data_IF_017969669699
#
_entry.id   IF_017969669699
#
_cell.length_a   1.000
_cell.length_b   1.000
_cell.length_c   1.000
_cell.angle_alpha   90.00
_cell.angle_beta   90.00
_cell.angle_gamma   90.00
#
_symmetry.space_group_name_H-M   'P 1'
#
loop_
_entity.id
_entity.type
_entity.pdbx_description
1 polymer ?
#
# COMPACT_ATOMS: atom_id res chain seq x y z
N UNK A 1 53.89 -35.46 13.76
CA UNK A 1 55.04 -36.35 13.88
C UNK A 1 54.99 -37.05 15.07
N UNK A 2 55.44 -38.41 14.87
CA UNK A 2 55.22 -39.94 15.81
C UNK A 2 53.38 -40.28 15.77
N UNK A 3 53.13 -41.08 14.82
CA UNK A 3 53.66 -42.70 14.53
C UNK A 3 53.07 -44.03 15.39
N UNK A 4 52.27 -44.57 15.08
CA UNK A 4 52.09 -46.24 14.65
C UNK A 4 52.51 -46.68 16.20
N UNK A 5 51.50 -48.49 16.13
CA UNK A 5 51.14 -49.49 15.53
C UNK A 5 50.41 -50.18 16.62
N UNK A 6 49.83 -51.28 16.71
CA UNK A 6 49.71 -52.39 15.51
C UNK A 6 48.76 -53.24 15.29
N UNK A 7 47.80 -53.22 14.30
CA UNK A 7 46.94 -54.71 13.89
C UNK A 7 46.76 -55.97 15.17
N UNK A 8 44.97 -56.31 14.64
CA UNK A 8 45.02 -57.63 14.20
C UNK A 8 43.59 -57.69 13.83
N UNK A 9 43.01 -57.57 12.51
CA UNK A 9 42.43 -59.25 11.86
C UNK A 9 41.20 -60.07 12.23
N UNK A 10 40.59 -59.03 10.42
CA UNK A 10 39.58 -59.78 9.39
C UNK A 10 38.33 -60.76 10.50
N UNK A 11 37.26 -60.34 9.45
CA UNK A 11 36.31 -60.94 9.05
C UNK A 11 34.80 -60.39 9.45
N UNK A 12 33.86 -59.65 9.28
CA UNK A 12 33.33 -59.87 7.78
C UNK A 12 31.39 -59.67 7.67
N UNK A 13 30.80 -59.25 7.17
CA UNK A 13 29.62 -59.11 6.77
C UNK A 13 28.68 -57.67 7.91
N UNK A 14 28.32 -57.27 6.77
CA UNK A 14 26.95 -56.38 6.81
C UNK A 14 26.12 -56.24 7.74
N UNK A 15 25.87 -55.17 8.07
CA UNK A 15 24.92 -55.08 9.04
C UNK A 15 24.15 -53.32 9.02
N UNK A 16 23.41 -52.58 8.46
CA UNK A 16 23.13 -51.39 8.63
C UNK A 16 22.29 -51.17 9.79
N UNK A 17 22.50 -50.24 10.63
CA UNK A 17 22.01 -49.61 11.52
C UNK A 17 22.82 -48.25 11.93
N UNK A 18 21.61 -47.06 11.33
CA UNK A 18 21.61 -45.63 11.28
C UNK A 18 20.80 -45.46 12.55
N UNK A 19 21.18 -44.67 13.49
CA UNK A 19 20.85 -44.29 15.02
C UNK A 19 20.31 -43.13 14.74
N UNK A 20 18.88 -42.88 15.37
CA UNK A 20 18.09 -41.87 15.34
C UNK A 20 18.50 -40.85 16.18
N UNK A 21 18.54 -39.74 15.58
CA UNK A 21 19.04 -38.56 16.07
C UNK A 21 17.61 -37.32 16.29
N UNK A 22 16.75 -37.81 17.10
CA UNK A 22 15.64 -36.64 17.91
C UNK A 22 15.86 -35.63 17.63
N UNK A 23 15.64 -34.68 16.68
CA UNK A 23 15.53 -33.03 16.25
C UNK A 23 13.76 -32.51 17.20
N UNK A 24 14.08 -32.22 18.31
CA UNK A 24 13.31 -31.65 19.29
C UNK A 24 12.52 -30.36 18.14
N UNK A 25 11.00 -30.34 17.52
CA UNK A 25 10.76 -29.17 17.53
C UNK A 25 10.38 -28.21 18.56
N UNK A 26 11.05 -27.27 17.35
CA UNK A 26 11.03 -25.65 17.83
C UNK A 26 9.13 -25.67 17.15
N UNK A 27 8.35 -25.46 17.98
CA UNK A 27 7.07 -24.49 17.48
C UNK A 27 7.38 -23.29 17.03
N UNK A 28 7.24 -22.72 15.58
CA UNK A 28 7.46 -21.43 15.29
C UNK A 28 6.04 -21.30 15.36
N UNK A 29 5.55 -20.40 16.45
CA UNK A 29 4.41 -19.64 16.67
C UNK A 29 4.15 -19.01 15.07
N UNK A 30 3.84 -19.74 14.02
CA UNK A 30 3.10 -18.33 13.04
C UNK A 30 2.30 -17.53 13.79
N UNK A 31 2.26 -16.46 13.98
CA UNK A 31 1.35 -15.19 13.51
C UNK A 31 1.21 -15.12 12.39
N UNK A 32 -0.15 -15.34 12.29
CA UNK A 32 -1.15 -14.99 11.17
C UNK A 32 -0.09 -13.86 10.59
N UNK A 33 0.40 -13.30 9.36
CA UNK A 33 0.73 -12.49 9.01
C UNK A 33 -0.22 -11.71 8.19
N UNK A 34 -1.13 -10.31 9.56
CA UNK A 34 -2.03 -9.59 9.15
C UNK A 34 -1.27 -9.00 7.65
N UNK A 35 -2.35 -8.91 7.21
CA UNK A 35 -1.90 -8.97 5.91
C UNK A 35 -2.10 -7.30 5.83
N UNK A 36 -1.29 -6.51 5.06
CA UNK A 36 -1.06 -5.23 5.65
C UNK A 36 -1.62 -4.07 3.79
N UNK A 37 -2.03 -3.38 3.71
CA UNK A 37 -3.04 -2.54 2.94
C UNK A 37 -1.36 -1.84 2.14
N UNK A 38 -0.32 -1.53 2.69
CA UNK A 38 0.79 -1.06 2.41
C UNK A 38 2.03 -1.54 2.79
N UNK A 39 2.76 -2.26 2.40
CA UNK A 39 3.96 -3.11 2.94
C UNK A 39 5.45 -2.46 2.97
N UNK A 40 6.11 -1.55 2.11
CA UNK A 40 7.12 -0.97 2.22
C UNK A 40 7.79 0.10 2.90
N UNK A 41 8.54 -0.28 3.40
CA UNK A 41 9.12 0.90 4.64
C UNK A 41 8.60 1.18 5.82
N UNK A 42 7.19 0.70 5.67
CA UNK A 42 6.34 1.16 7.22
C UNK A 42 6.46 0.47 8.32
N UNK A 43 5.72 1.08 9.11
CA UNK A 43 5.58 0.20 10.72
C UNK A 43 4.22 0.25 10.69
N UNK A 44 2.94 -1.00 11.12
CA UNK A 44 1.97 -0.49 11.83
C UNK A 44 2.41 0.23 13.59
N UNK A 45 0.87 1.11 13.65
CA UNK A 45 0.62 2.10 14.90
C UNK A 45 -0.23 1.94 15.00
N UNK A 46 -0.74 2.42 16.63
CA UNK A 46 -2.38 2.34 17.31
C UNK A 46 -2.55 3.43 17.41
N UNK A 47 -3.73 4.37 17.03
CA UNK A 47 -4.15 5.81 17.14
C UNK A 47 -3.81 5.95 18.49
N UNK A 48 -3.67 5.23 19.47
CA UNK A 48 -3.62 5.03 20.70
C UNK A 48 -2.22 6.07 21.06
N UNK A 49 -0.76 4.89 20.38
CA UNK A 49 0.41 5.29 20.30
C UNK A 49 0.67 6.62 19.78
N UNK A 50 -0.14 7.00 18.45
CA UNK A 50 0.07 8.11 17.97
C UNK A 50 -0.38 9.56 18.71
N UNK A 51 -1.50 9.34 19.29
CA UNK A 51 -1.82 10.26 20.68
C UNK A 51 -0.64 10.64 21.70
N UNK A 52 -0.04 9.44 21.93
CA UNK A 52 0.21 9.80 23.69
C UNK A 52 1.72 9.58 22.83
N UNK A 53 2.72 9.13 21.89
CA UNK A 53 3.85 8.85 21.49
C UNK A 53 4.59 9.91 20.73
N UNK A 54 3.81 10.22 19.98
CA UNK A 54 4.28 11.45 18.85
C UNK A 54 3.72 12.83 19.18
N UNK A 55 5.03 14.27 19.07
CA UNK A 55 4.48 15.30 19.04
C UNK A 55 4.51 15.52 18.02
N UNK A 56 3.20 17.13 17.94
CA UNK A 56 2.98 17.88 16.96
C UNK A 56 3.87 18.74 16.18
N UNK A 57 4.64 18.59 14.93
CA UNK A 57 5.36 19.57 14.59
C UNK A 57 5.08 21.10 14.60
N UNK A 58 5.62 22.15 14.10
CA UNK A 58 5.33 23.24 14.21
C UNK A 58 5.42 24.11 13.20
N UNK A 59 5.25 25.22 12.47
CA UNK A 59 5.68 26.17 12.21
C UNK A 59 6.85 27.59 12.56
N UNK A 60 8.07 27.23 12.18
CA UNK A 60 9.36 27.29 13.33
C UNK A 60 9.05 29.36 13.03
N UNK A 61 8.75 30.11 11.97
CA UNK A 61 8.49 31.08 12.12
C UNK A 61 7.18 32.30 12.90
N UNK A 62 6.70 31.30 13.70
CA UNK A 62 5.24 31.86 14.66
C UNK A 62 4.86 30.51 15.50
N UNK A 63 5.48 29.62 15.67
CA UNK A 63 5.20 28.49 16.13
C UNK A 63 3.75 28.08 16.49
N UNK A 64 2.99 27.92 15.33
CA UNK A 64 1.84 27.49 15.07
C UNK A 64 1.95 25.94 14.86
N UNK A 65 0.70 25.36 15.60
CA UNK A 65 0.82 23.88 15.52
C UNK A 65 0.20 23.33 13.99
N UNK A 66 1.07 22.46 13.59
CA UNK A 66 0.17 21.73 12.26
C UNK A 66 -0.96 20.69 12.53
N UNK A 67 -1.61 20.19 11.42
CA UNK A 67 -2.74 19.60 11.97
C UNK A 67 -2.57 17.80 11.97
N UNK A 68 -2.54 17.44 13.19
CA UNK A 68 -1.47 16.06 13.69
C UNK A 68 -1.95 14.99 12.82
N UNK A 69 -1.18 13.75 12.92
CA UNK A 69 -1.90 12.77 12.46
C UNK A 69 -2.97 11.89 12.79
N UNK A 70 -3.22 12.20 14.27
CA UNK A 70 -4.60 10.78 14.66
C UNK A 70 -5.70 12.26 14.35
N UNK A 71 -5.41 13.84 14.53
CA UNK A 71 -6.63 14.97 13.97
C UNK A 71 -6.81 14.59 13.02
N UNK A 72 -6.07 14.33 11.89
CA UNK A 72 -6.41 14.42 10.85
C UNK A 72 -7.08 12.69 10.29
N UNK A 73 -6.70 11.48 11.41
CA UNK A 73 -7.44 10.56 11.32
C UNK A 73 -9.13 10.75 11.22
N UNK A 74 -9.18 11.23 12.85
CA UNK A 74 -10.47 11.16 13.30
C UNK A 74 -11.51 11.91 12.38
N UNK A 75 -10.43 13.24 12.05
CA UNK A 75 -11.39 14.16 10.93
C UNK A 75 -12.13 13.02 9.67
N UNK A 76 -11.13 12.36 9.22
CA UNK A 76 -11.99 11.94 7.52
C UNK A 76 -12.70 10.73 8.41
N UNK A 77 -12.50 9.75 9.38
CA UNK A 77 -13.72 9.18 9.44
C UNK A 77 -14.88 9.57 11.08
N UNK A 78 -14.75 10.89 11.08
CA UNK A 78 -15.81 11.95 11.33
C UNK A 78 -16.70 11.79 10.29
N UNK A 79 -16.25 12.35 8.93
CA UNK A 79 -16.49 12.95 7.65
C UNK A 79 -17.03 11.97 7.22
N UNK A 80 -17.10 10.92 7.39
CA UNK A 80 -17.02 9.43 6.35
C UNK A 80 -18.32 9.23 7.18
N UNK A 81 -18.18 9.01 8.37
CA UNK A 81 -19.59 8.69 9.21
C UNK A 81 -21.09 9.48 9.11
N UNK A 82 -20.40 10.87 9.10
CA UNK A 82 -21.68 11.87 9.02
C UNK A 82 -22.13 12.07 7.37
N UNK A 83 -21.25 11.51 6.28
CA UNK A 83 -21.46 11.90 5.02
C UNK A 83 -22.72 10.04 4.58
N UNK A 84 -22.33 9.39 5.49
CA UNK A 84 -22.71 7.93 4.67
C UNK A 84 -23.56 7.35 6.15
N UNK A 85 -23.93 8.13 6.90
CA UNK A 85 -24.66 7.57 8.16
C UNK A 85 -24.69 6.58 8.57
N UNK A 86 -23.37 5.45 8.69
CA UNK A 86 -22.79 4.76 8.86
C UNK A 86 -21.79 4.10 9.47
N UNK A 87 -21.35 2.99 10.33
CA UNK A 87 -20.61 3.39 11.21
C UNK A 87 -19.13 3.18 10.35
N UNK A 88 -18.19 3.94 10.99
CA UNK A 88 -16.51 3.05 10.61
C UNK A 88 -15.51 2.63 11.41
N UNK A 89 -14.88 1.81 11.13
CA UNK A 89 -14.30 0.95 12.10
C UNK A 89 -12.85 1.67 12.19
N UNK A 90 -12.38 1.23 13.28
CA UNK A 90 -10.78 1.61 13.78
C UNK A 90 -9.78 1.74 12.74
N UNK A 91 -9.37 2.19 12.55
CA UNK A 91 -8.45 2.86 11.29
C UNK A 91 -7.02 1.63 11.58
N UNK A 92 -6.78 1.22 10.48
CA UNK A 92 -5.53 0.93 9.86
C UNK A 92 -4.49 1.82 9.95
N UNK A 93 -3.36 1.76 10.42
CA UNK A 93 -2.51 3.01 10.25
C UNK A 93 -0.96 2.30 10.06
N UNK A 94 -0.03 2.83 9.20
CA UNK A 94 0.83 2.50 8.82
C UNK A 94 1.89 4.15 8.70
N UNK A 95 2.88 3.87 9.54
CA UNK A 95 3.96 4.90 9.61
C UNK A 95 5.21 4.99 9.04
N UNK A 96 5.97 5.77 8.66
CA UNK A 96 7.34 5.88 8.36
C UNK A 96 8.38 7.06 8.37
N UNK A 97 9.54 6.80 8.57
CA UNK A 97 10.34 8.07 8.62
C UNK A 97 10.44 8.53 9.73
N UNK A 98 11.17 8.26 10.67
CA UNK A 98 11.30 8.41 12.37
C UNK A 98 11.72 9.40 12.39
N UNK A 99 11.47 10.36 12.83
CA UNK A 99 12.07 11.51 13.27
C UNK A 99 12.48 11.68 14.99
N UNK A 100 13.31 11.41 15.40
CA UNK A 100 13.42 11.54 17.19
C UNK A 100 14.09 13.43 17.49
N UNK A 101 13.38 13.55 18.30
CA UNK A 101 14.22 15.18 18.47
C UNK A 101 14.93 14.89 19.66
N UNK A 102 15.00 16.13 20.46
CA UNK A 102 15.22 16.45 21.90
C UNK A 102 14.49 17.40 22.66
N UNK A 103 13.91 17.32 23.70
CA UNK A 103 13.61 18.96 24.41
C UNK A 103 14.34 19.81 24.71
N UNK A 104 14.23 21.32 24.88
CA UNK A 104 14.77 22.10 24.97
C UNK A 104 15.69 21.95 25.74
N UNK A 105 15.74 21.35 26.75
CA UNK A 105 16.33 21.25 28.15
C UNK A 105 17.49 20.77 28.19
N UNK A 106 17.49 19.38 26.72
CA UNK A 106 18.60 18.08 26.43
C UNK A 106 19.17 18.43 25.32
N UNK A 107 19.19 19.58 24.64
CA UNK A 107 19.68 20.06 22.97
C UNK A 107 21.05 20.22 23.41
N UNK A 108 22.05 19.84 23.99
CA UNK A 108 23.49 19.99 24.29
C UNK A 108 23.62 18.10 25.03
N UNK A 109 22.60 17.67 25.27
CA UNK A 109 22.83 16.48 26.21
C UNK A 109 23.23 15.34 25.31
N UNK A 110 24.25 14.28 25.14
CA UNK A 110 24.90 13.25 24.44
C UNK A 110 24.04 12.53 24.12
N UNK A 111 23.88 11.31 22.88
CA UNK A 111 23.06 10.66 22.50
C UNK A 111 22.81 9.75 23.60
N UNK A 112 24.29 9.25 24.46
CA UNK A 112 24.34 7.94 25.25
C UNK A 112 23.58 8.34 27.02
N UNK A 113 22.97 9.44 26.94
CA UNK A 113 23.04 10.21 28.62
C UNK A 113 21.55 10.98 27.99
N UNK A 114 20.77 11.19 27.27
CA UNK A 114 19.79 11.18 27.10
C UNK A 114 18.59 10.63 27.46
N UNK A 115 17.88 10.79 28.73
CA UNK A 115 16.63 10.45 29.15
C UNK A 115 15.52 9.98 28.26
N UNK A 116 14.62 9.40 28.51
CA UNK A 116 13.50 9.32 27.68
C UNK A 116 12.60 10.17 27.86
N UNK A 117 11.97 10.69 28.66
CA UNK A 117 11.55 11.64 28.85
C UNK A 117 12.33 12.98 28.00
N UNK A 118 13.48 13.22 27.83
CA UNK A 118 14.05 13.79 26.92
C UNK A 118 13.70 14.09 25.69
N UNK A 119 13.75 12.80 24.71
CA UNK A 119 13.40 11.97 23.53
C UNK A 119 12.06 12.48 22.78
N UNK A 120 12.34 13.44 22.04
CA UNK A 120 10.90 13.72 21.07
C UNK A 120 10.94 12.73 19.87
N UNK A 121 9.91 12.71 19.12
CA UNK A 121 9.31 12.13 18.56
C UNK A 121 8.43 11.83 17.66
N UNK A 122 8.43 12.15 16.10
CA UNK A 122 6.99 12.02 15.26
C UNK A 122 7.60 10.92 14.21
N UNK A 123 6.36 10.82 13.31
CA UNK A 123 6.75 10.02 12.01
C UNK A 123 6.40 11.12 11.02
N UNK A 124 7.30 11.24 9.85
CA UNK A 124 7.10 12.08 8.84
C UNK A 124 5.76 11.74 7.47
N UNK A 125 5.95 10.55 7.94
CA UNK A 125 4.92 10.17 7.09
C UNK A 125 4.09 8.80 7.83
N UNK A 126 2.24 9.10 7.31
CA UNK A 126 2.09 8.01 7.79
C UNK A 126 0.92 8.53 6.95
N UNK A 127 -0.20 6.94 7.00
CA UNK A 127 -0.72 6.36 5.37
C UNK A 127 -2.10 6.02 6.93
N UNK A 128 -3.29 5.85 6.34
CA UNK A 128 -4.54 5.53 7.04
C UNK A 128 -5.19 4.79 6.52
N UNK A 129 -6.12 3.79 7.02
CA UNK A 129 -7.15 3.17 6.10
C UNK A 129 -8.54 2.85 6.95
N UNK A 130 -9.64 3.49 7.00
CA UNK A 130 -10.80 3.04 7.75
C UNK A 130 -11.94 2.26 6.72
N UNK A 131 -12.60 1.06 7.58
CA UNK A 131 -13.35 0.39 6.39
C UNK A 131 -14.39 0.62 6.99
N UNK A 132 -15.53 0.87 6.08
CA UNK A 132 -17.16 1.26 6.34
C UNK A 132 -17.53 -0.23 6.04
N UNK A 133 -18.39 -0.91 6.91
CA UNK A 133 -18.54 -2.59 6.81
C UNK A 133 -19.72 -2.82 6.81
N UNK A 134 -20.52 -1.47 6.42
CA UNK A 134 -22.23 -2.30 5.87
C UNK A 134 -22.22 -1.71 4.38
N UNK A 135 -21.20 -1.26 3.68
CA UNK A 135 -21.13 -0.96 2.54
C UNK A 135 -20.28 -2.16 1.80
N UNK A 136 -20.59 -3.09 1.33
CA UNK A 136 -19.64 -3.98 0.90
C UNK A 136 -20.65 -4.63 -0.26
N UNK A 137 -19.32 -5.23 -1.31
CA UNK A 137 -19.91 -5.56 -2.62
C UNK A 137 -19.15 -6.85 -3.01
N UNK A 138 -19.52 -8.05 -3.96
CA UNK A 138 -18.71 -9.18 -3.84
C UNK A 138 -18.42 -8.87 -5.70
N UNK A 139 -17.22 -9.22 -6.17
CA UNK A 139 -16.82 -8.89 -7.53
C UNK A 139 -15.40 -9.88 -7.74
N UNK A 140 -15.78 -10.99 -8.21
CA UNK A 140 -14.83 -12.00 -8.62
C UNK A 140 -14.57 -13.14 -7.77
N UNK A 141 -15.86 -13.22 -6.53
CA UNK A 141 -15.83 -13.84 -5.47
C UNK A 141 -14.82 -13.46 -4.30
N UNK A 142 -14.87 -12.21 -4.62
CA UNK A 142 -13.65 -11.30 -3.80
C UNK A 142 -14.94 -10.48 -3.05
N UNK A 143 -15.08 -10.38 -1.58
CA UNK A 143 -15.09 -9.07 -0.62
C UNK A 143 -15.21 -7.97 -0.88
N UNK A 144 -15.16 -6.78 -0.83
CA UNK A 144 -14.84 -5.50 -1.03
C UNK A 144 -15.46 -4.65 -0.03
N UNK A 145 -14.98 -4.18 0.99
CA UNK A 145 -15.67 -3.32 1.83
C UNK A 145 -15.25 -1.79 1.15
N UNK A 146 -16.67 -0.69 1.54
CA UNK A 146 -15.66 0.67 1.28
C UNK A 146 -15.08 1.04 2.17
N UNK A 147 -13.80 1.45 1.91
CA UNK A 147 -13.37 2.40 3.13
C UNK A 147 -13.06 3.76 2.80
N UNK A 148 -12.61 4.38 3.88
CA UNK A 148 -11.67 5.83 3.53
C UNK A 148 -10.69 5.47 4.44
N UNK A 149 -9.40 6.33 3.66
CA UNK A 149 -8.39 6.89 4.05
C UNK A 149 -7.54 7.95 3.75
N UNK A 150 -6.26 8.24 4.08
CA UNK A 150 -4.91 9.34 3.37
C UNK A 150 -3.90 9.04 4.09
N UNK A 151 -3.10 9.99 3.12
CA UNK A 151 -1.79 10.34 3.77
C UNK A 151 -1.61 10.85 4.24
N UNK A 152 -0.76 11.64 5.00
CA UNK A 152 -0.03 12.75 5.88
C UNK A 152 1.30 13.00 5.84
N UNK A 153 1.66 14.07 4.96
CA UNK A 153 3.60 13.64 5.18
C UNK A 153 3.97 14.71 5.43
N UNK A 154 4.77 15.09 6.23
CA UNK A 154 5.04 16.22 6.81
C UNK A 154 6.33 17.14 6.13
N UNK A 155 7.30 16.27 5.63
CA UNK A 155 7.86 16.46 4.37
C UNK A 155 7.47 16.95 3.05
N UNK A 156 6.07 17.10 3.04
CA UNK A 156 5.55 18.06 2.28
C UNK A 156 4.96 19.30 2.03
N UNK A 157 5.63 19.72 3.37
CA UNK A 157 5.17 21.19 4.33
C UNK A 157 6.15 22.15 4.02
N UNK A 158 6.43 23.25 4.49
CA UNK A 158 7.79 24.25 4.66
C UNK A 158 7.67 24.48 6.22
N UNK A 159 7.86 23.60 7.15
CA UNK A 159 7.67 23.98 8.20
C UNK A 159 8.72 25.09 8.96
N UNK A 160 9.40 25.50 8.00
CA UNK A 160 10.33 26.82 8.28
C UNK A 160 9.77 28.00 7.90
N UNK A 161 8.71 27.84 7.48
CA UNK A 161 7.68 29.26 7.14
C UNK A 161 6.58 29.55 8.38
N UNK A 162 6.23 30.57 8.10
CA UNK A 162 5.07 30.71 8.70
C UNK A 162 3.57 29.36 8.40
N UNK A 163 2.89 29.40 9.19
CA UNK A 163 1.61 28.80 9.11
C UNK A 163 0.82 29.44 7.43
N UNK A 164 1.11 28.06 6.83
CA UNK A 164 0.31 28.31 5.75
C UNK A 164 -0.42 27.24 5.62
N UNK A 165 -1.01 27.04 4.05
CA UNK A 165 -1.67 25.61 3.52
C UNK A 165 -0.97 24.70 3.79
N UNK A 166 -1.95 23.71 4.86
CA UNK A 166 -1.24 22.30 4.56
C UNK A 166 -1.77 21.23 3.43
N UNK A 167 -1.54 20.11 3.51
CA UNK A 167 -1.18 19.41 2.37
C UNK A 167 -2.08 17.89 3.06
N UNK A 168 -2.82 16.94 2.14
CA UNK A 168 -3.38 16.11 2.55
C UNK A 168 -3.70 15.23 1.42
N UNK A 169 -3.33 13.62 1.36
CA UNK A 169 -4.10 13.31 0.19
C UNK A 169 -5.08 12.15 1.25
N UNK A 170 -6.26 12.23 0.33
CA UNK A 170 -7.44 11.47 1.17
C UNK A 170 -8.16 10.82 -0.42
N UNK A 171 -8.43 9.30 -0.20
CA UNK A 171 -9.39 8.51 -1.00
C UNK A 171 -10.54 7.84 -0.16
N UNK A 172 -11.60 7.59 -0.92
CA UNK A 172 -12.26 6.84 -0.88
C UNK A 172 -12.60 5.67 -1.50
N UNK A 173 -13.10 4.72 -1.47
CA UNK A 173 -12.85 3.23 -2.69
C UNK A 173 -12.74 2.00 -1.50
N UNK A 174 -12.72 1.08 -2.45
CA UNK A 174 -13.01 0.01 -2.06
C UNK A 174 -11.87 -0.79 -1.30
N UNK A 175 -11.43 -1.62 0.22
CA UNK A 175 -10.77 -2.18 0.06
C UNK A 175 -11.27 -3.82 -0.31
N UNK A 176 -10.25 -5.11 -0.84
CA UNK A 176 -10.24 -6.18 -1.55
C UNK A 176 -10.16 -6.92 -0.03
N UNK A 177 -10.96 -7.71 0.56
CA UNK A 177 -10.79 -7.69 1.80
C UNK A 177 -9.52 -10.05 1.41
N UNK A 178 -9.24 -9.87 0.49
CA UNK A 178 -8.70 -11.60 0.03
C UNK A 178 -6.90 -10.36 0.38
N UNK A 179 -6.14 -9.51 0.47
CA UNK A 179 -5.02 -8.91 0.17
C UNK A 179 -5.20 -8.04 0.90
N UNK A 180 -6.39 -7.27 1.30
CA UNK A 180 -6.04 -5.71 1.67
C UNK A 180 -6.07 -4.71 0.83
N UNK A 181 -6.21 -5.43 -1.17
CA UNK A 181 -5.71 -4.19 -1.64
C UNK A 181 -6.89 -3.07 -2.21
N UNK A 182 -6.17 -1.85 -2.35
CA UNK A 182 -6.96 -0.75 -2.02
C UNK A 182 -7.03 -0.45 -3.81
N UNK A 183 -8.85 -0.49 -3.45
CA UNK A 183 -9.02 -0.48 -5.45
C UNK A 183 -9.67 1.10 -5.06
N UNK A 184 -9.47 2.23 -5.99
CA UNK A 184 -9.26 3.19 -6.45
C UNK A 184 -9.58 3.58 -7.15
N UNK A 185 -10.21 4.70 -7.65
CA UNK A 185 -10.69 5.37 -8.81
C UNK A 185 -10.61 6.66 -8.77
N UNK A 186 -10.13 7.25 -9.86
CA UNK A 186 -9.46 8.66 -10.09
C UNK A 186 -10.51 9.47 -9.06
N UNK A 187 -11.93 9.56 -9.18
CA UNK A 187 -13.33 10.51 -8.54
C UNK A 187 -13.36 9.67 -7.25
N UNK A 188 -12.77 8.64 -6.71
CA UNK A 188 -12.10 8.37 -4.97
C UNK A 188 -11.28 8.92 -4.58
N UNK A 189 -10.43 9.39 -5.75
CA UNK A 189 -9.27 10.13 -5.07
C UNK A 189 -9.03 11.97 -4.89
N UNK A 190 -8.63 12.55 -3.90
CA UNK A 190 -8.14 13.62 -4.16
C UNK A 190 -6.32 13.73 -3.18
N UNK A 191 -5.47 14.05 -4.17
CA UNK A 191 -4.18 13.40 -4.63
C UNK A 191 -3.85 15.09 -3.65
N UNK A 192 -4.17 15.91 -3.72
CA UNK A 192 -4.10 17.27 -2.63
C UNK A 192 -4.96 17.71 -1.93
N UNK A 193 -5.44 17.38 -0.99
CA UNK A 193 -6.46 18.48 -0.22
C UNK A 193 -5.32 19.88 0.43
N UNK A 194 -5.71 20.78 -0.02
CA UNK A 194 -4.91 22.34 0.59
C UNK A 194 -5.91 23.04 1.71
N UNK A 195 -5.59 22.76 2.61
CA UNK A 195 -6.29 23.75 4.12
C UNK A 195 -5.74 24.39 4.78
N UNK A 196 -6.05 25.37 5.80
CA UNK A 196 -4.99 26.19 6.86
C UNK A 196 -5.69 25.51 8.03
N UNK A 197 -7.08 24.98 7.97
CA UNK A 197 -7.50 25.13 9.66
C UNK A 197 -8.70 23.27 9.52
N UNK A 198 -8.78 22.83 10.16
CA UNK A 198 -9.64 22.25 10.38
C UNK A 198 -11.11 21.96 10.11
N UNK A 199 -11.67 22.66 10.11
CA UNK A 199 -13.16 22.76 9.80
C UNK A 199 -13.37 22.89 8.51
N UNK A 200 -12.10 23.62 7.53
CA UNK A 200 -12.09 23.81 5.91
C UNK A 200 -11.49 22.23 5.55
N UNK A 201 -10.73 21.46 6.48
CA UNK A 201 -10.76 20.02 5.97
C UNK A 201 -12.05 19.13 5.91
N UNK A 202 -12.77 18.97 7.33
CA UNK A 202 -13.67 18.10 7.95
C UNK A 202 -14.63 18.73 6.64
N UNK A 203 -15.23 19.82 6.07
CA UNK A 203 -16.05 20.36 4.86
C UNK A 203 -15.70 19.29 3.18
N UNK A 204 -14.36 19.80 3.34
CA UNK A 204 -13.65 19.29 2.21
C UNK A 204 -13.79 17.19 2.00
N UNK A 205 -13.89 16.77 3.11
CA UNK A 205 -14.29 15.30 3.89
C UNK A 205 -15.00 14.79 3.24
N UNK A 206 -16.03 15.61 3.82
CA UNK A 206 -17.74 15.42 3.79
C UNK A 206 -18.12 15.43 2.56
N UNK A 207 -18.13 16.36 1.62
CA UNK A 207 -18.04 16.15 0.83
C UNK A 207 -17.71 15.37 -0.72
N UNK A 208 -16.18 15.12 -0.12
CA UNK A 208 -15.62 14.13 -1.03
C UNK A 208 -16.53 12.88 -0.44
N UNK A 209 -17.19 12.09 0.57
CA UNK A 209 -17.11 11.07 1.03
C UNK A 209 -18.87 11.21 0.69
N UNK A 210 -19.70 12.21 0.67
CA UNK A 210 -20.72 12.34 0.14
C UNK A 210 -21.08 12.22 -1.28
N UNK A 211 -19.97 12.71 -2.02
CA UNK A 211 -20.72 12.94 -3.22
C UNK A 211 -19.74 11.38 -4.19
N UNK A 212 -18.92 10.34 -3.57
CA UNK A 212 -18.48 8.91 -3.78
C UNK A 212 -19.54 8.51 -4.30
N UNK A 213 -19.99 8.01 -5.69
CA UNK A 213 -20.64 7.11 -6.17
C UNK A 213 -20.31 5.27 -5.96
N UNK A 214 -20.29 4.92 -5.05
CA UNK A 214 -19.46 3.96 -4.87
C UNK A 214 -20.39 2.55 -5.30
N UNK A 215 -21.47 2.65 -6.02
CA UNK A 215 -22.40 1.87 -6.88
C UNK A 215 -21.91 1.60 -8.58
N UNK A 216 -21.35 2.82 -8.77
CA UNK A 216 -21.05 2.63 -10.28
C UNK A 216 -19.53 2.46 -9.93
N UNK A 217 -18.80 2.62 -8.91
CA UNK A 217 -17.56 2.43 -8.98
C UNK A 217 -17.32 0.87 -8.50
N UNK A 218 -18.20 -0.18 -8.02
CA UNK A 218 -18.64 -1.35 -8.02
C UNK A 218 -18.97 -1.98 -8.88
N UNK A 219 -19.96 -1.42 -10.04
CA UNK A 219 -20.10 -1.82 -11.46
C UNK A 219 -19.36 -1.63 -12.33
N UNK A 220 -18.23 -0.34 -12.61
CA UNK A 220 -17.46 -0.49 -13.24
C UNK A 220 -16.11 -1.75 -13.15
N UNK A 221 -15.97 -2.35 -11.43
CA UNK A 221 -15.41 -3.27 -11.34
C UNK A 221 -15.71 -4.44 -11.63
N UNK A 222 -17.21 -4.93 -12.10
CA UNK A 222 -17.41 -6.19 -12.28
C UNK A 222 -17.91 -6.30 -13.66
N UNK A 223 -17.64 -4.78 -14.70
CA UNK A 223 -17.63 -4.79 -15.76
C UNK A 223 -15.72 -5.34 -16.62
N UNK A 224 -14.92 -4.97 -15.35
CA UNK A 224 -13.80 -6.06 -15.71
C UNK A 224 -13.21 -6.98 -15.31
N UNK A 225 -14.42 -7.99 -14.27
CA UNK A 225 -14.26 -9.14 -14.19
C UNK A 225 -15.15 -9.64 -15.69
N UNK A 226 -15.62 -9.09 -16.56
CA UNK A 226 -16.12 -10.09 -17.74
C UNK A 226 -15.05 -10.07 -18.96
N UNK A 227 -14.16 -8.93 -19.01
CA UNK A 227 -12.93 -9.22 -19.73
C UNK A 227 -11.90 -9.67 -18.95
N UNK A 228 -11.00 -10.72 -20.26
CA UNK A 228 -9.61 -11.70 -20.17
C UNK A 228 -8.89 -10.74 -21.46
N UNK A 229 -7.41 -11.27 -21.50
CA UNK A 229 -6.46 -11.18 -21.78
C UNK A 229 -5.40 -12.71 -21.83
N UNK A 230 -5.39 -13.13 -22.85
CA UNK A 230 -4.47 -14.05 -23.40
C UNK A 230 -2.70 -14.13 -22.29
N UNK A 231 -2.86 -15.68 -22.42
CA UNK A 231 -1.01 -15.49 -21.44
C UNK A 231 -0.36 -14.72 -22.72
N UNK A 232 -0.42 -14.78 -24.04
CA UNK A 232 0.20 -13.91 -24.98
C UNK A 232 0.25 -12.59 -24.77
N UNK A 233 -1.08 -12.10 -24.47
CA UNK A 233 -1.47 -10.23 -24.27
C UNK A 233 -0.87 -10.01 -22.79
N UNK A 234 -0.96 -10.95 -21.98
CA UNK A 234 -0.10 -10.22 -20.54
C UNK A 234 1.10 -10.21 -20.70
N UNK A 235 2.30 -11.66 -21.57
CA UNK A 235 3.39 -11.34 -21.50
C UNK A 235 4.10 -10.19 -22.54
N UNK A 236 3.10 -9.55 -23.57
CA UNK A 236 3.15 -8.87 -24.37
C UNK A 236 2.93 -7.42 -23.70
N UNK A 237 2.06 -7.32 -22.50
CA UNK A 237 1.98 -6.06 -21.63
C UNK A 237 2.98 -6.11 -20.61
N UNK A 238 3.74 -7.03 -19.91
CA UNK A 238 4.94 -6.80 -18.96
C UNK A 238 5.94 -6.63 -19.50
N UNK A 239 6.62 -6.80 -21.34
CA UNK A 239 7.30 -6.93 -21.76
C UNK A 239 7.43 -5.29 -22.43
N UNK A 240 6.26 -4.71 -22.64
CA UNK A 240 5.87 -3.48 -22.79
C UNK A 240 5.98 -2.20 -22.22
N UNK A 241 5.61 -2.90 -20.87
CA UNK A 241 5.28 -2.29 -19.39
C UNK A 241 6.91 -1.88 -18.81
N UNK A 242 8.49 -2.85 -19.05
CA UNK A 242 9.49 -2.86 -19.27
C UNK A 242 9.79 -1.84 -19.96
N UNK A 243 9.87 -1.83 -21.56
CA UNK A 243 10.14 -0.78 -22.57
C UNK A 243 9.50 0.45 -22.04
N UNK A 244 8.57 0.66 -21.73
CA UNK A 244 7.83 2.00 -21.41
C UNK A 244 8.90 2.62 -20.90
N UNK A 245 9.80 2.65 -19.97
CA UNK A 245 10.85 3.69 -19.24
C UNK A 245 11.65 3.54 -20.47
N UNK A 246 12.16 3.13 -21.01
CA UNK A 246 13.11 3.29 -21.81
C UNK A 246 12.57 4.28 -23.61
N UNK A 247 11.59 4.79 -23.62
CA UNK A 247 10.92 5.13 -24.99
C UNK A 247 11.45 6.21 -24.94
N UNK A 248 11.57 6.79 -26.19
CA UNK A 248 11.57 8.13 -26.91
C UNK A 248 10.90 9.23 -26.20
N UNK A 249 11.35 10.14 -25.87
CA UNK A 249 10.54 10.66 -25.06
C UNK A 249 8.84 11.74 -26.47
N UNK A 250 9.27 11.68 -27.78
CA UNK A 250 7.96 12.00 -28.40
C UNK A 250 7.29 10.40 -27.86
N UNK A 251 7.52 9.29 -28.78
CA UNK A 251 6.45 8.18 -28.59
C UNK A 251 6.07 7.83 -27.32
N UNK A 252 7.07 8.39 -26.13
CA UNK A 252 5.89 8.22 -24.16
C UNK A 252 5.11 9.00 -24.26
N UNK A 253 5.21 10.25 -25.00
CA UNK A 253 4.39 11.39 -24.95
C UNK A 253 2.59 11.15 -25.45
N UNK A 254 2.58 9.83 -26.27
CA UNK A 254 1.51 9.56 -27.08
C UNK A 254 0.68 8.26 -26.45
N UNK A 255 1.44 7.75 -25.15
CA UNK A 255 0.96 6.43 -24.51
C UNK A 255 0.46 7.52 -23.46
N UNK A 256 -0.23 6.50 -22.48
CA UNK A 256 -0.55 7.07 -21.19
C UNK A 256 0.29 7.02 -20.12
N UNK A 257 0.52 7.62 -19.13
CA UNK A 257 0.95 7.71 -18.07
C UNK A 257 1.27 6.07 -17.23
N UNK A 258 2.57 5.45 -17.03
CA UNK A 258 2.35 4.72 -16.27
C UNK A 258 3.76 4.57 -14.80
N UNK A 259 3.20 5.06 -13.59
CA UNK A 259 4.25 4.97 -12.77
C UNK A 259 4.61 3.67 -12.14
N UNK A 260 4.43 2.36 -12.92
CA UNK A 260 5.11 1.24 -12.02
C UNK A 260 6.12 1.25 -12.42
N UNK A 261 7.08 0.32 -11.33
CA UNK A 261 8.13 0.11 -11.08
C UNK A 261 8.73 -1.44 -11.91
N UNK A 262 10.12 -1.57 -12.06
CA UNK A 262 10.63 -2.54 -12.70
C UNK A 262 10.73 -3.98 -11.48
N UNK A 263 10.44 -3.40 -10.21
CA UNK A 263 10.37 -4.44 -9.18
C UNK A 263 8.72 -4.68 -9.36
N UNK A 264 7.89 -3.65 -8.96
CA UNK A 264 6.65 -3.99 -9.38
C UNK A 264 6.30 -4.77 -10.91
N UNK A 265 6.61 -4.32 -11.75
CA UNK A 265 6.82 -5.78 -12.76
C UNK A 265 6.85 -7.16 -12.71
N UNK A 266 8.04 -6.89 -12.07
CA UNK A 266 8.63 -8.49 -11.73
C UNK A 266 7.42 -9.03 -10.72
N UNK A 267 7.06 -8.24 -9.94
CA UNK A 267 6.24 -8.72 -8.72
C UNK A 267 5.13 -9.54 -9.67
N UNK A 268 4.59 -8.61 -10.42
CA UNK A 268 3.15 -8.89 -10.96
C UNK A 268 3.63 -10.14 -12.40
N UNK A 269 4.23 -10.27 -13.04
CA UNK A 269 4.78 -11.45 -13.65
C UNK A 269 4.88 -12.42 -13.01
N UNK A 270 5.72 -12.66 -11.33
CA UNK A 270 5.88 -13.73 -10.14
C UNK A 270 3.88 -14.08 -9.81
N UNK A 271 3.55 -13.38 -9.40
CA UNK A 271 2.01 -13.01 -8.64
C UNK A 271 1.32 -13.60 -9.86
N UNK A 272 0.92 -13.65 -11.24
CA UNK A 272 0.40 -13.88 -12.66
C UNK A 272 0.46 -15.38 -12.39
N UNK A 273 1.35 -16.08 -12.37
CA UNK A 273 1.48 -17.59 -12.13
C UNK A 273 1.31 -18.36 -10.78
N UNK A 274 1.86 -17.57 -9.36
CA UNK A 274 2.14 -17.85 -8.30
C UNK A 274 1.11 -17.13 -7.10
N UNK A 275 0.09 -16.72 -7.08
CA UNK A 275 -0.36 -15.77 -6.81
C UNK A 275 -1.80 -17.08 -6.29
N UNK A 276 -2.62 -17.28 -5.26
CA UNK A 276 -3.54 -17.79 -4.78
C UNK A 276 -4.68 -17.56 -5.29
N UNK A 277 -4.85 -16.31 -5.63
CA UNK A 277 -6.44 -15.49 -5.57
C UNK A 277 -6.92 -14.58 -6.53
N UNK A 278 -5.09 -14.12 -7.26
CA UNK A 278 -5.06 -13.51 -8.53
C UNK A 278 -4.23 -13.69 -9.84
N UNK A 279 -4.42 -15.07 -9.98
CA UNK A 279 -3.54 -15.66 -10.88
C UNK A 279 -3.60 -15.97 -12.06
N UNK A 280 -3.63 -16.41 -12.97
CA UNK A 280 -4.09 -16.74 -14.58
C UNK A 280 -4.91 -18.13 -14.41
N UNK A 281 -6.13 -18.43 -15.18
CA UNK A 281 -6.99 -19.55 -14.86
C UNK A 281 -6.59 -20.90 -15.69
N UNK A 282 -6.79 -21.79 -15.81
CA UNK A 282 -5.87 -23.18 -16.29
C UNK A 282 -5.49 -22.84 -17.60
N UNK A 283 -6.45 -21.74 -18.74
CA UNK A 283 -6.12 -21.65 -19.62
C UNK A 283 -5.03 -20.93 -20.27
N UNK A 284 -4.77 -20.22 -18.78
CA UNK A 284 -3.26 -19.14 -19.24
C UNK A 284 -4.32 -17.92 -19.61
N UNK A 285 -5.57 -17.86 -19.11
CA UNK A 285 -6.26 -16.08 -19.53
C UNK A 285 -6.40 -15.62 -17.67
N UNK A 286 -5.81 -13.95 -18.20
CA UNK A 286 -6.17 -13.38 -16.69
C UNK A 286 -7.17 -12.39 -17.18
N UNK A 287 -8.44 -12.14 -16.24
CA UNK A 287 -9.47 -11.65 -16.23
C UNK A 287 -9.24 -9.86 -15.71
N UNK A 288 -9.78 -8.95 -16.13
CA UNK A 288 -9.11 -7.57 -15.59
C UNK A 288 -9.04 -7.55 -14.04
N UNK A 289 -10.10 -7.74 -13.75
CA UNK A 289 -10.53 -7.91 -12.28
C UNK A 289 -9.55 -8.54 -11.39
N UNK A 290 -8.62 -9.36 -11.87
CA UNK A 290 -7.59 -10.35 -11.35
C UNK A 290 -6.02 -9.51 -11.65
N UNK A 291 -6.06 -9.12 -12.75
CA UNK A 291 -5.24 -8.58 -12.60
C UNK A 291 -4.75 -6.87 -12.68
N UNK A 292 -6.08 -6.14 -12.17
CA UNK A 292 -6.04 -4.97 -11.43
C UNK A 292 -5.56 -5.19 -9.78
N UNK A 293 -5.78 -6.57 -9.69
CA UNK A 293 -5.88 -7.07 -8.02
C UNK A 293 -4.52 -7.33 -7.97
N UNK A 294 -3.81 -7.76 -8.73
CA UNK A 294 -2.24 -8.42 -9.18
C UNK A 294 -1.60 -6.58 -9.18
N UNK A 295 -1.65 -5.76 -10.12
CA UNK A 295 -0.92 -4.66 -10.28
C UNK A 295 -1.02 -3.88 -8.56
N UNK A 296 -2.28 -3.48 -8.01
CA UNK A 296 -2.28 -3.34 -6.93
C UNK A 296 -1.73 -4.01 -5.68
N UNK A 297 -1.40 -5.43 -5.54
CA UNK A 297 -0.70 -5.87 -4.52
C UNK A 297 0.71 -5.65 -4.57
N UNK A 298 1.49 -5.60 -5.99
CA UNK A 298 2.23 -4.99 -6.22
C UNK A 298 2.56 -3.67 -5.72
N UNK A 299 1.43 -2.55 -5.85
CA UNK A 299 1.66 -1.62 -5.24
C UNK A 299 1.83 -1.55 -3.71
N UNK A 300 1.54 -2.26 -3.02
CA UNK A 300 1.66 -2.21 -1.57
C UNK A 300 3.63 -2.03 -1.09
N UNK A 301 4.55 -2.04 -2.53
CA UNK A 301 6.05 -2.22 -2.32
C UNK A 301 6.52 -0.73 -2.47
N UNK A 302 4.94 -0.06 -2.41
CA UNK A 302 5.56 1.23 -3.15
C UNK A 302 5.48 2.00 -1.64
N UNK A 303 6.12 3.40 -1.56
CA UNK A 303 6.54 4.31 -0.59
C UNK A 303 5.01 4.92 -0.64
N UNK A 304 4.90 5.39 1.15
CA UNK A 304 3.59 6.14 1.38
C UNK A 304 3.13 7.25 0.44
N UNK A 305 3.80 7.80 -0.07
CA UNK A 305 4.00 8.80 -0.68
C UNK A 305 3.13 8.93 -1.75
N UNK A 306 3.74 7.90 -3.13
CA UNK A 306 3.27 7.49 -4.03
C UNK A 306 2.43 6.25 -4.08
N UNK A 307 1.69 5.80 -3.38
CA UNK A 307 1.04 4.70 -3.35
C UNK A 307 -0.41 4.86 -3.66
N UNK A 308 -0.99 6.01 -3.38
CA UNK A 308 -2.18 6.47 -3.68
C UNK A 308 -2.49 6.33 -5.37
N UNK A 309 -1.40 7.25 -5.85
CA UNK A 309 -1.87 7.42 -7.44
C UNK A 309 -1.07 6.35 -7.71
N UNK A 310 -0.59 5.48 -7.63
CA UNK A 310 -0.17 4.21 -8.70
C UNK A 310 -1.12 3.60 -8.29
N UNK A 311 -2.25 3.20 -7.47
CA UNK A 311 -3.14 2.57 -7.20
C UNK A 311 -4.48 2.87 -8.23
N UNK A 312 -4.44 4.30 -8.38
CA UNK A 312 -5.64 4.82 -9.40
C UNK A 312 -4.72 4.87 -10.69
N UNK A 313 -3.64 4.53 -10.92
CA UNK A 313 -3.19 4.27 -12.07
C UNK A 313 -3.47 3.52 -12.68
N UNK A 314 -2.85 2.02 -12.08
CA UNK A 314 -3.52 0.69 -11.68
C UNK A 314 -4.43 0.66 -12.21
N UNK A 315 -5.57 1.12 -11.83
CA UNK A 315 -7.04 1.50 -12.31
C UNK A 315 -7.40 1.63 -13.70
N UNK A 316 -6.26 2.97 -14.31
CA UNK A 316 -6.60 3.46 -15.80
C UNK A 316 -6.35 2.57 -16.04
N UNK A 317 -4.82 2.06 -16.00
CA UNK A 317 -4.32 1.29 -17.08
C UNK A 317 -5.10 -0.28 -17.63
N UNK A 318 -5.38 -0.41 -16.72
CA UNK A 318 -6.55 -1.85 -16.92
C UNK A 318 -7.58 -1.55 -17.37
N UNK A 319 -8.47 -0.56 -17.04
CA UNK A 319 -9.20 0.25 -18.35
C UNK A 319 -8.97 0.53 -19.54
N UNK A 320 -8.16 1.02 -19.30
CA UNK A 320 -7.31 1.35 -21.13
C UNK A 320 -7.15 0.24 -21.13
N UNK A 321 -6.49 -0.72 -20.71
CA UNK A 321 -6.47 -2.32 -21.59
C UNK A 321 -8.45 -2.93 -22.05
N UNK A 322 -8.52 -2.54 -20.83
CA UNK A 322 -10.47 -2.95 -21.46
C UNK A 322 -10.62 -2.24 -22.44
N UNK A 323 -10.28 -1.07 -23.20
CA UNK A 323 -10.94 -0.06 -23.99
C UNK A 323 -9.88 -0.54 -25.25
N UNK A 324 -8.77 -1.15 -25.05
CA UNK A 324 -8.04 -1.69 -26.11
C UNK A 324 -8.48 -2.56 -26.55
N UNK A 325 -8.93 -3.71 -25.66
CA UNK A 325 -9.51 -4.78 -26.48
C UNK A 325 -11.03 -4.99 -26.50
N UNK A 326 -11.49 -3.82 -27.03
CA UNK A 326 -13.25 -3.59 -27.34
C UNK A 326 -13.34 -1.91 -28.47
N UNK A 327 -11.55 -1.42 -28.57
CA UNK A 327 -12.19 -0.60 -29.20
C UNK A 327 -10.29 -0.08 -29.84
N UNK A 328 -9.99 0.93 -30.48
CA UNK A 328 -8.84 1.12 -31.23
C UNK A 328 -8.92 2.57 -29.98
N UNK A 329 -7.41 2.57 -29.84
CA UNK A 329 -7.30 2.94 -28.50
C UNK A 329 -5.42 2.95 -28.30
N UNK A 330 -5.03 3.99 -27.60
CA UNK A 330 -3.45 3.79 -27.69
C UNK A 330 -3.04 3.01 -26.76
N UNK A 331 -4.07 2.70 -25.61
CA UNK A 331 -3.53 1.22 -24.81
C UNK A 331 -3.22 0.13 -25.37
N UNK A 332 -3.78 -0.25 -26.71
CA UNK A 332 -3.06 -1.46 -27.77
C UNK A 332 -1.83 -1.42 -27.42
N UNK A 333 -0.97 -0.34 -27.68
CA UNK A 333 0.80 -0.49 -27.66
C UNK A 333 1.20 -2.05 -26.72
N UNK A 334 0.09 -1.63 -25.37
CA UNK A 334 0.64 -2.68 -24.66
C UNK A 334 0.43 -3.97 -24.56
N UNK A 335 -0.82 -4.61 -25.68
CA UNK A 335 -1.39 -6.03 -25.56
C UNK A 335 -1.17 -6.34 -26.75
N UNK A 336 -0.51 -5.47 -28.05
CA UNK A 336 -0.34 -5.87 -29.53
C UNK A 336 1.03 -6.10 -29.52
#
# INVERSE_FOLDING_TARGET
MELILKNSSQNGAEGNQNPEVQLKDQQETKVKEQKAFIEANSKPIEIQQLKRDCIVPVFSKDNEVTISHDQFIECGMKAAKQALGVAVESPQIRVSHQIKGRTPDAINVPANELKESQKTLYFERMAWVARIPKIKTQIGGNELSLAIGGVRAYNQENLYSRKGVEKFKVFIGFQNMICLNLCISTDGLRSEIKTDNFQDLSEKLISLAGGFDFQREAESFRELEKHSITESQFATLIGKLRMYNHLPAGQKKELPEIQLTDNQFNMIAKDYYRSKSFCKDESGKINLWRLYNLITSANKSSYIDSFLGRNVNALDLVIGIKKAIDSESNYRWFIN
#
